data_IF_243473652025
#
_entry.id   IF_243473652025
#
_cell.length_a   1.000
_cell.length_b   1.000
_cell.length_c   1.000
_cell.angle_alpha   90.00
_cell.angle_beta   90.00
_cell.angle_gamma   90.00
#
_symmetry.space_group_name_H-M   'P 1'
#
loop_
_entity.id
_entity.type
_entity.pdbx_description
1 polymer ?
#
# COMPACT_ATOMS: atom_id res chain seq x y z
N UNK A 1 -19.76 -33.60 33.58
CA UNK A 1 -18.67 -32.31 33.65
C UNK A 1 -18.03 -31.56 33.14
N UNK A 2 -18.45 -31.58 31.56
CA UNK A 2 -17.70 -31.42 30.55
C UNK A 2 -16.83 -29.99 30.08
N UNK A 3 -15.74 -30.35 29.87
CA UNK A 3 -14.76 -29.31 29.24
C UNK A 3 -15.16 -29.43 27.57
N UNK A 4 -15.57 -27.99 27.20
CA UNK A 4 -15.99 -27.74 26.05
C UNK A 4 -15.73 -26.23 25.56
N UNK A 5 -15.43 -25.57 26.38
CA UNK A 5 -14.91 -24.00 25.85
C UNK A 5 -13.46 -24.09 25.29
N UNK A 6 -12.55 -24.81 24.86
CA UNK A 6 -11.05 -24.68 24.57
C UNK A 6 -10.77 -25.39 23.37
N UNK A 7 -11.81 -25.05 22.16
CA UNK A 7 -11.15 -24.99 20.97
C UNK A 7 -11.79 -24.00 19.70
N UNK A 8 -12.49 -22.98 20.09
CA UNK A 8 -12.79 -22.11 19.40
C UNK A 8 -11.87 -20.77 19.18
N UNK A 9 -11.21 -20.99 19.94
CA UNK A 9 -10.19 -19.62 20.27
C UNK A 9 -9.13 -19.65 19.34
N UNK A 10 -8.26 -20.92 18.94
CA UNK A 10 -7.35 -21.25 18.12
C UNK A 10 -7.21 -21.33 16.57
N UNK A 11 -8.75 -21.15 15.78
CA UNK A 11 -8.66 -21.18 14.65
C UNK A 11 -8.22 -19.40 14.03
N UNK A 12 -8.56 -18.77 14.71
CA UNK A 12 -7.97 -16.94 13.89
C UNK A 12 -6.99 -16.92 14.01
N UNK A 13 -5.72 -17.93 14.34
CA UNK A 13 -4.34 -17.21 14.57
C UNK A 13 -4.10 -17.92 12.85
N UNK A 14 -4.31 -18.34 12.15
CA UNK A 14 -3.50 -19.58 11.17
C UNK A 14 -3.78 -19.29 10.03
N UNK A 15 -5.05 -18.15 9.74
CA UNK A 15 -5.15 -17.75 8.42
C UNK A 15 -4.52 -16.23 7.90
N UNK A 16 -3.28 -16.02 8.71
CA UNK A 16 -2.21 -14.56 8.17
C UNK A 16 -1.48 -14.93 7.17
N UNK A 17 -1.05 -16.85 6.72
CA UNK A 17 -0.05 -17.55 6.06
C UNK A 17 -0.25 -18.02 4.64
N UNK A 18 -1.84 -18.38 4.36
CA UNK A 18 -1.93 -19.23 2.87
C UNK A 18 -1.79 -17.97 1.89
N UNK A 19 -0.87 -17.27 1.51
CA UNK A 19 -0.35 -17.42 -0.25
C UNK A 19 1.12 -16.84 0.00
N UNK A 20 1.90 -17.84 0.10
CA UNK A 20 3.15 -17.81 -0.11
C UNK A 20 3.45 -18.78 -0.92
N UNK A 21 3.09 -18.87 -2.04
CA UNK A 21 3.18 -20.09 -3.44
C UNK A 21 3.01 -19.61 -4.76
N UNK A 22 2.13 -18.28 -4.91
CA UNK A 22 2.03 -18.57 -6.36
C UNK A 22 3.60 -16.97 -6.46
N UNK A 23 4.01 -17.66 -7.81
CA UNK A 23 5.10 -17.24 -8.29
C UNK A 23 4.96 -15.59 -8.27
N UNK A 24 5.26 -15.08 -7.20
CA UNK A 24 5.05 -13.16 -6.60
C UNK A 24 5.90 -12.39 -8.09
N UNK A 25 4.41 -12.31 -8.37
CA UNK A 25 4.58 -11.19 -9.84
C UNK A 25 5.56 -9.80 -9.35
N UNK A 26 5.77 -9.40 -9.82
CA UNK A 26 7.07 -8.48 -9.98
C UNK A 26 6.43 -7.14 -9.01
N UNK A 27 4.91 -6.65 -9.36
CA UNK A 27 3.77 -6.17 -8.07
C UNK A 27 4.08 -6.93 -6.84
N UNK A 28 3.56 -7.38 -6.94
CA UNK A 28 3.25 -8.51 -5.46
C UNK A 28 4.84 -8.11 -4.21
N UNK A 29 5.79 -8.13 -4.70
CA UNK A 29 7.08 -7.72 -4.48
C UNK A 29 7.73 -6.49 -4.27
N UNK A 30 6.25 -5.52 -4.90
CA UNK A 30 6.29 -3.93 -4.68
C UNK A 30 5.50 -3.60 -3.88
N UNK A 31 4.66 -4.21 -3.84
CA UNK A 31 3.44 -3.96 -2.41
C UNK A 31 4.28 -4.47 -1.24
N UNK A 32 4.38 -5.88 -1.15
CA UNK A 32 5.15 -5.98 0.22
C UNK A 32 6.50 -4.89 0.91
N UNK A 33 7.30 -4.49 -0.08
CA UNK A 33 8.14 -3.46 -0.15
C UNK A 33 7.60 -2.28 0.63
N UNK A 34 6.62 -1.71 0.02
CA UNK A 34 5.81 -0.73 -0.01
C UNK A 34 5.50 -0.66 1.61
N UNK A 35 4.60 -2.07 1.97
CA UNK A 35 4.49 -2.08 3.61
C UNK A 35 5.41 -2.68 4.25
N UNK A 36 6.73 -2.86 4.10
CA UNK A 36 7.59 -2.84 4.83
C UNK A 36 8.66 -1.63 4.64
N UNK A 37 8.57 -0.71 3.97
CA UNK A 37 9.09 0.73 3.65
C UNK A 37 8.62 1.40 4.58
N UNK A 38 9.70 2.08 5.83
CA UNK A 38 9.28 2.89 6.79
C UNK A 38 9.63 4.27 6.79
N UNK A 39 10.60 4.33 6.04
CA UNK A 39 11.64 6.00 6.07
C UNK A 39 11.32 6.63 4.81
N UNK A 40 11.82 5.93 3.83
CA UNK A 40 11.98 6.43 2.06
C UNK A 40 11.55 5.29 1.15
N UNK A 41 10.83 5.31 0.07
CA UNK A 41 10.48 4.88 -1.05
C UNK A 41 10.60 5.08 -2.62
N UNK A 42 10.33 4.35 -3.15
CA UNK A 42 11.01 5.38 -4.81
C UNK A 42 9.61 5.87 -5.27
N UNK A 43 10.15 7.21 -5.72
CA UNK A 43 8.42 7.91 -6.75
C UNK A 43 8.53 6.86 -7.70
N UNK A 44 9.74 6.26 -8.72
CA UNK A 44 8.76 5.34 -9.42
C UNK A 44 8.14 4.53 -9.65
N UNK A 45 8.47 3.45 -8.17
CA UNK A 45 8.38 2.31 -7.63
C UNK A 45 6.74 2.70 -6.89
N UNK A 46 5.82 3.63 -6.34
CA UNK A 46 5.20 4.26 -5.67
C UNK A 46 3.90 4.70 -7.27
N UNK A 47 4.71 5.17 -8.25
CA UNK A 47 3.78 5.34 -9.57
C UNK A 47 3.19 4.23 -9.72
N UNK A 48 4.02 3.23 -10.19
CA UNK A 48 4.11 1.42 -10.37
C UNK A 48 2.57 1.03 -9.24
N UNK A 49 3.16 1.02 -8.15
CA UNK A 49 1.71 0.90 -7.68
C UNK A 49 0.93 1.52 -7.43
N UNK A 50 0.51 2.56 -7.59
CA UNK A 50 -0.36 3.40 -7.69
C UNK A 50 -1.23 2.87 -8.60
N UNK A 51 -0.73 2.92 -9.94
CA UNK A 51 -0.78 2.61 -11.48
C UNK A 51 -1.53 1.56 -11.52
N UNK A 52 -0.92 0.50 -10.48
CA UNK A 52 -1.33 -1.28 -10.36
C UNK A 52 -3.11 -1.50 -9.67
N UNK A 53 -2.82 -0.39 -8.53
CA UNK A 53 -4.31 -0.14 -7.69
C UNK A 53 -5.24 0.20 -8.29
N UNK A 54 -5.23 0.85 -9.44
CA UNK A 54 -5.77 1.62 -10.54
C UNK A 54 -6.18 3.32 -10.54
N UNK A 55 -4.75 3.44 -10.02
CA UNK A 55 -4.88 5.11 -10.08
C UNK A 55 -4.20 5.89 -11.25
N UNK A 56 -4.92 6.65 -11.61
CA UNK A 56 -4.18 7.75 -12.77
C UNK A 56 -3.67 8.75 -12.18
N UNK A 57 -1.86 8.45 -12.66
CA UNK A 57 -1.37 9.67 -12.61
C UNK A 57 -1.82 10.95 -13.51
N UNK A 58 -2.15 12.01 -12.17
CA UNK A 58 -2.40 13.18 -13.24
C UNK A 58 -1.46 14.44 -12.39
N UNK A 59 -0.31 15.16 -13.80
CA UNK A 59 0.70 16.24 -13.04
C UNK A 59 -0.40 17.37 -13.19
N UNK A 60 -0.20 18.04 -12.64
CA UNK A 60 -1.14 19.62 -11.92
C UNK A 60 -0.07 20.75 -12.47
N UNK A 61 -0.59 21.58 -12.76
CA UNK A 61 0.57 23.37 -12.27
C UNK A 61 1.80 23.23 -11.05
N UNK A 62 2.88 23.42 -11.33
CA UNK A 62 3.86 22.98 -10.58
C UNK A 62 3.96 21.97 -9.78
N UNK A 63 4.73 21.57 -8.53
CA UNK A 63 5.47 19.98 -8.70
C UNK A 63 4.66 19.34 -7.99
N UNK A 64 2.56 19.48 -8.35
CA UNK A 64 1.98 18.98 -7.72
C UNK A 64 1.48 17.78 -8.58
N UNK A 65 1.47 16.51 -7.90
CA UNK A 65 1.04 15.31 -8.84
C UNK A 65 -0.35 14.60 -7.91
N UNK A 66 -1.49 14.62 -8.81
CA UNK A 66 -2.72 13.73 -8.40
C UNK A 66 -2.70 12.45 -8.44
N UNK A 67 -2.86 11.68 -7.92
CA UNK A 67 -3.15 10.04 -7.98
C UNK A 67 -5.09 10.01 -7.85
N UNK A 68 -5.67 10.09 -9.31
CA UNK A 68 -7.03 9.99 -9.30
C UNK A 68 -7.36 8.73 -9.45
N UNK A 69 -8.32 8.39 -8.70
CA UNK A 69 -9.25 6.99 -8.87
C UNK A 69 -11.08 7.19 -9.18
N UNK A 70 -11.22 6.53 -9.86
CA UNK A 70 -12.97 6.65 -10.18
C UNK A 70 -13.73 6.20 -8.48
N UNK A 71 -12.97 5.13 -8.09
CA UNK A 71 -13.84 4.60 -6.41
C UNK A 71 -13.31 5.33 -5.60
N UNK A 72 -11.93 5.34 -5.85
CA UNK A 72 -11.79 5.97 -3.74
C UNK A 72 -10.70 7.59 -3.97
N UNK A 73 -10.29 7.73 -3.17
CA UNK A 73 -10.09 9.47 -2.81
C UNK A 73 -8.72 9.79 -3.60
N UNK A 74 -8.72 10.46 -4.52
CA UNK A 74 -7.78 11.31 -4.73
C UNK A 74 -6.36 11.34 -3.74
N UNK A 75 -5.34 11.10 -4.12
CA UNK A 75 -4.07 11.23 -3.08
C UNK A 75 -3.26 12.58 -4.16
N UNK A 76 -3.26 13.06 -3.33
CA UNK A 76 -2.41 14.64 -3.40
C UNK A 76 -1.27 14.53 -2.77
N UNK A 77 -0.23 14.14 -3.84
CA UNK A 77 1.21 14.10 -3.68
C UNK A 77 2.17 15.32 -4.31
N UNK A 78 3.46 15.92 -3.47
CA UNK A 78 4.72 16.79 -3.99
C UNK A 78 5.65 16.29 -4.49
N UNK A 79 5.68 16.34 -5.84
CA UNK A 79 7.22 15.58 -6.71
C UNK A 79 8.58 16.06 -5.87
N UNK A 80 9.07 14.89 -5.26
CA UNK A 80 10.23 15.12 -4.40
C UNK A 80 11.42 16.03 -5.33
N UNK A 81 11.52 16.96 -5.27
CA UNK A 81 12.73 17.50 -6.32
C UNK A 81 13.99 17.69 -5.09
N UNK A 82 15.00 17.55 -5.20
CA UNK A 82 15.90 16.57 -6.39
C UNK A 82 15.87 15.00 -6.20
N UNK A 83 15.47 14.55 -4.60
CA UNK A 83 16.01 13.78 -4.58
C UNK A 83 15.20 12.18 -4.95
N UNK A 84 14.14 11.63 -5.79
CA UNK A 84 13.29 11.32 -6.30
C UNK A 84 12.45 9.97 -5.55
N UNK A 85 12.64 10.23 -4.36
CA UNK A 85 12.18 9.95 -2.86
C UNK A 85 11.10 10.45 -2.12
N UNK A 86 10.25 9.56 -2.02
CA UNK A 86 9.01 10.40 -0.75
C UNK A 86 9.86 9.57 0.40
N UNK A 87 9.51 10.61 1.62
CA UNK A 87 10.11 11.08 2.61
C UNK A 87 9.29 10.16 3.61
N UNK A 88 9.04 9.74 4.90
CA UNK A 88 8.04 8.84 5.34
C UNK A 88 7.12 9.55 5.74
N UNK A 89 6.98 11.38 5.79
CA UNK A 89 5.86 12.14 6.03
C UNK A 89 4.26 11.64 4.88
N UNK A 90 4.69 11.66 3.49
CA UNK A 90 4.03 11.04 2.48
C UNK A 90 3.94 9.69 2.92
N UNK A 91 5.17 8.86 2.93
CA UNK A 91 4.59 7.53 2.74
C UNK A 91 3.40 7.07 4.20
N UNK A 92 3.64 7.79 5.36
CA UNK A 92 3.00 7.16 6.09
C UNK A 92 1.26 7.50 5.88
N UNK A 93 0.93 8.77 4.87
CA UNK A 93 -0.35 9.65 4.89
C UNK A 93 -0.45 8.71 3.23
N UNK A 94 0.09 8.04 2.60
CA UNK A 94 -0.45 7.23 1.56
C UNK A 94 -1.01 5.94 2.07
N UNK A 95 0.17 5.60 3.13
CA UNK A 95 -0.37 4.44 3.63
C UNK A 95 -1.69 3.87 4.68
N UNK A 96 -1.79 4.97 5.26
CA UNK A 96 -2.87 5.45 5.64
C UNK A 96 -4.29 5.77 5.06
N UNK A 97 -4.05 5.96 4.06
CA UNK A 97 -5.30 6.31 2.70
C UNK A 97 -5.38 5.10 1.89
N UNK A 98 -4.50 3.99 1.71
CA UNK A 98 -4.98 2.71 1.30
C UNK A 98 -5.26 1.80 2.18
N UNK A 99 -5.23 2.05 3.16
CA UNK A 99 -5.78 1.09 4.48
C UNK A 99 -7.07 1.70 4.55
N UNK A 100 -7.47 2.56 5.11
CA UNK A 100 -8.97 3.26 5.17
C UNK A 100 -9.66 3.51 4.01
N UNK A 101 -9.03 2.91 2.55
CA UNK A 101 -9.69 2.52 1.20
C UNK A 101 -9.48 0.98 1.29
N UNK A 102 -9.32 0.22 2.15
CA UNK A 102 -9.42 -1.09 2.20
C UNK A 102 -8.39 -1.49 0.80
N UNK A 103 -7.62 -1.47 0.68
CA UNK A 103 -7.05 -1.31 -0.37
C UNK A 103 -5.78 -2.01 0.29
N UNK A 104 -4.93 -1.65 1.01
CA UNK A 104 -4.20 -2.69 2.22
C UNK A 104 -4.28 -2.83 3.50
#
# INVERSE_FOLDING_TARGET
MPLIYRQQSIMQLQLVTQNKGKGMGKNDKLLEKFINSKKTFEWTELVVLLSFLGYEKKEMQGSRVRFVHEKYKTIMLHRPHPENHIKGGALKDVKRMLKEEGLL
#
